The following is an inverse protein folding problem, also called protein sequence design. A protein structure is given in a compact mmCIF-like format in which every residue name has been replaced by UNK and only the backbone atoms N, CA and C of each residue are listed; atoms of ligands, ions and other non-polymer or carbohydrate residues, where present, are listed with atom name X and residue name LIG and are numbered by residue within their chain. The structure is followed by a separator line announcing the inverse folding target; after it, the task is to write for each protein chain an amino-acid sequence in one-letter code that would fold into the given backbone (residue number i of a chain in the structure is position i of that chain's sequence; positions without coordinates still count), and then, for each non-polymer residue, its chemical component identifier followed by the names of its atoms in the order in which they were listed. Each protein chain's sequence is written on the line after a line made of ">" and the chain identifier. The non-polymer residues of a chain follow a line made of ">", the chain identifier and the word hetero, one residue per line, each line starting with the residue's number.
data_IF_525928810058
#
_entry.id   IF_525928810058
#
_cell.length_a   1.000
_cell.length_b   1.000
_cell.length_c   1.000
_cell.angle_alpha   90.00
_cell.angle_beta   90.00
_cell.angle_gamma   90.00
#
_symmetry.space_group_name_H-M   'P 1'
#
loop_
_entity.id
_entity.type
_entity.pdbx_description
1 polymer ?
#
# COMPACT_ATOMS: atom_id res chain seq x y z
N UNK A 1 -33.07 -19.74 -2.14
CA UNK A 1 -33.53 -20.25 -3.34
C UNK A 1 -32.29 -19.07 -4.75
N UNK A 2 -31.71 -19.58 -5.33
CA UNK A 2 -31.25 -18.64 -6.65
C UNK A 2 -29.56 -18.52 -6.05
N UNK A 3 -28.60 -19.70 -5.82
CA UNK A 3 -27.28 -19.52 -6.61
C UNK A 3 -26.96 -19.63 -7.36
N UNK A 4 -26.24 -18.65 -8.56
CA UNK A 4 -26.15 -18.28 -10.03
C UNK A 4 -24.26 -18.43 -9.82
N UNK A 5 -24.29 -20.03 -10.38
CA UNK A 5 -23.10 -20.60 -10.70
C UNK A 5 -22.50 -19.71 -11.93
N UNK A 6 -21.35 -19.13 -11.67
CA UNK A 6 -20.35 -18.75 -13.00
C UNK A 6 -19.57 -20.01 -13.19
N UNK A 7 -19.87 -20.35 -14.64
CA UNK A 7 -19.19 -21.34 -15.93
C UNK A 7 -17.70 -20.61 -15.91
N UNK A 8 -16.55 -21.36 -15.53
CA UNK A 8 -15.23 -21.40 -15.72
C UNK A 8 -14.93 -21.70 -17.37
N UNK A 9 -15.01 -20.97 -18.15
CA UNK A 9 -14.39 -21.55 -19.64
C UNK A 9 -12.87 -21.35 -19.89
N UNK A 10 -12.53 -22.57 -19.46
CA UNK A 10 -11.05 -22.52 -19.72
C UNK A 10 -10.71 -23.55 -21.23
N UNK A 11 -10.36 -22.91 -22.18
CA UNK A 11 -10.14 -23.15 -23.36
C UNK A 11 -8.49 -23.73 -23.19
N UNK A 12 -8.73 -25.18 -23.27
CA UNK A 12 -7.38 -26.21 -23.10
C UNK A 12 -6.60 -26.34 -24.37
N UNK A 13 -5.93 -25.97 -25.10
CA UNK A 13 -5.16 -26.03 -26.30
C UNK A 13 -4.72 -27.39 -26.54
N UNK A 14 -4.90 -28.33 -27.15
CA UNK A 14 -3.96 -29.82 -27.60
C UNK A 14 -3.35 -29.50 -28.34
N UNK A 15 -1.87 -29.69 -28.65
CA UNK A 15 -0.66 -30.20 -29.63
C UNK A 15 -0.77 -31.34 -30.02
N UNK A 16 -1.18 -31.93 -30.78
CA UNK A 16 -1.14 -33.32 -31.08
C UNK A 16 0.53 -34.01 -32.02
N UNK A 17 1.09 -34.78 -31.31
CA UNK A 17 2.49 -35.03 -32.05
C UNK A 17 1.81 -36.80 -33.05
N UNK A 18 2.10 -36.40 -34.35
CA UNK A 18 2.25 -37.45 -35.25
C UNK A 18 4.18 -37.67 -35.41
N UNK A 19 4.17 -39.26 -35.02
CA UNK A 19 5.18 -39.87 -35.47
C UNK A 19 5.51 -40.77 -36.65
N UNK A 20 6.57 -40.29 -37.75
CA UNK A 20 6.65 -40.95 -38.71
C UNK A 20 8.06 -41.83 -38.53
N UNK A 21 7.82 -42.93 -38.89
CA UNK A 21 9.17 -44.18 -38.68
C UNK A 21 9.79 -43.97 -40.23
N UNK A 22 11.04 -44.41 -40.23
CA UNK A 22 12.18 -43.95 -41.57
C UNK A 22 11.75 -45.31 -42.52
N UNK A 23 12.73 -45.28 -43.74
CA UNK A 23 13.14 -46.26 -44.54
C UNK A 23 14.81 -45.26 -44.79
N UNK A 24 16.04 -46.56 -44.29
CA UNK A 24 16.83 -46.09 -45.27
C UNK A 24 17.09 -46.99 -46.26
N UNK A 25 17.79 -46.20 -47.19
CA UNK A 25 18.87 -46.44 -48.37
C UNK A 25 20.38 -46.44 -48.71
N UNK A 26 21.39 -47.04 -48.58
CA UNK A 26 22.17 -46.81 -48.51
C UNK A 26 23.10 -45.89 -50.29
N UNK A 27 24.55 -45.40 -49.89
CA UNK A 27 24.82 -44.34 -50.71
C UNK A 27 25.52 -45.25 -52.26
N UNK A 28 25.88 -44.34 -53.01
CA UNK A 28 27.29 -44.15 -52.97
C UNK A 28 28.00 -42.19 -52.99
N UNK A 29 29.32 -43.17 -52.47
CA UNK A 29 30.08 -41.66 -52.58
C UNK A 29 30.46 -41.11 -53.80
N UNK A 30 30.60 -39.65 -53.76
CA UNK A 30 31.36 -38.87 -55.09
C UNK A 30 32.21 -37.68 -54.11
N UNK A 31 33.65 -38.00 -54.42
CA UNK A 31 34.53 -36.65 -54.35
C UNK A 31 34.21 -36.06 -55.36
N UNK A 32 33.91 -35.17 -54.91
CA UNK A 32 34.21 -33.49 -55.50
C UNK A 32 35.23 -32.94 -54.96
N UNK A 33 36.05 -32.88 -55.09
CA UNK A 33 36.98 -31.35 -54.50
C UNK A 33 36.65 -30.07 -55.90
N UNK A 34 35.75 -29.35 -55.33
CA UNK A 34 35.80 -27.89 -55.83
C UNK A 34 36.91 -27.19 -55.05
N UNK A 35 37.77 -27.08 -55.48
CA UNK A 35 38.57 -26.00 -54.76
C UNK A 35 37.80 -24.77 -55.97
N UNK A 36 38.53 -23.22 -55.64
CA UNK A 36 38.43 -22.20 -55.65
C UNK A 36 37.11 -21.83 -55.54
N UNK A 37 36.48 -20.39 -55.03
CA UNK A 37 37.03 -19.32 -54.71
C UNK A 37 37.75 -18.77 -53.78
N UNK A 38 39.04 -18.33 -53.46
CA UNK A 38 39.90 -17.88 -52.72
C UNK A 38 39.92 -16.41 -52.75
N UNK A 39 38.92 -15.64 -53.51
CA UNK A 39 38.48 -13.73 -53.46
C UNK A 39 37.19 -13.47 -52.94
N UNK A 40 37.49 -13.94 -51.87
CA UNK A 40 36.53 -12.54 -51.15
C UNK A 40 36.80 -12.17 -50.07
N UNK A 41 37.78 -11.02 -49.56
CA UNK A 41 38.17 -10.54 -48.87
C UNK A 41 37.27 -10.57 -48.01
N UNK A 42 38.06 -11.48 -46.69
CA UNK A 42 37.38 -11.67 -45.32
C UNK A 42 37.51 -10.40 -44.64
N UNK A 43 36.89 -8.99 -45.07
CA UNK A 43 36.90 -7.79 -44.61
C UNK A 43 35.97 -7.38 -43.57
N UNK A 44 35.19 -8.22 -43.20
CA UNK A 44 33.55 -8.16 -42.45
C UNK A 44 34.07 -8.49 -40.98
N UNK A 45 34.94 -7.87 -40.28
CA UNK A 45 35.06 -7.90 -39.00
C UNK A 45 33.81 -7.04 -38.19
N UNK A 46 34.06 -7.44 -36.95
CA UNK A 46 32.52 -6.55 -36.10
C UNK A 46 31.20 -7.40 -36.67
N UNK A 47 30.64 -5.78 -36.68
CA UNK A 47 28.73 -6.14 -37.15
C UNK A 47 29.03 -6.31 -38.58
N UNK A 48 27.49 -7.28 -39.02
CA UNK A 48 27.74 -7.35 -40.27
C UNK A 48 26.13 -7.78 -40.09
N UNK A 49 25.69 -7.10 -41.19
CA UNK A 49 24.26 -7.53 -41.71
C UNK A 49 24.16 -8.03 -43.33
N UNK A 50 23.20 -9.80 -43.10
CA UNK A 50 22.90 -10.64 -43.78
C UNK A 50 21.76 -10.44 -44.10
N UNK A 51 21.18 -10.33 -45.07
CA UNK A 51 19.64 -10.97 -45.23
C UNK A 51 18.56 -10.20 -44.16
N UNK A 52 18.79 -9.06 -43.55
CA UNK A 52 18.57 -8.54 -42.62
C UNK A 52 18.84 -8.92 -41.20
N UNK A 53 19.55 -10.07 -41.03
CA UNK A 53 20.08 -10.17 -39.78
C UNK A 53 21.45 -10.25 -39.45
N UNK A 54 21.75 -10.24 -37.90
CA UNK A 54 22.92 -9.32 -37.57
C UNK A 54 23.58 -10.43 -37.36
N UNK A 55 25.00 -10.34 -37.58
CA UNK A 55 26.21 -11.09 -37.10
C UNK A 55 27.33 -10.43 -36.57
N UNK A 56 27.82 -10.92 -35.45
CA UNK A 56 29.66 -10.19 -35.30
C UNK A 56 30.24 -11.30 -35.73
N UNK A 57 31.60 -11.15 -36.25
CA UNK A 57 32.74 -11.76 -36.40
C UNK A 57 34.03 -11.02 -35.51
N UNK A 58 34.57 -12.05 -34.74
CA UNK A 58 35.90 -11.29 -33.81
C UNK A 58 37.05 -11.62 -35.26
N UNK A 59 38.18 -11.19 -34.42
CA UNK A 59 39.44 -10.57 -35.46
C UNK A 59 39.82 -12.13 -36.01
N UNK A 60 39.41 -13.20 -35.03
CA UNK A 60 39.77 -15.04 -35.52
C UNK A 60 38.71 -15.57 -36.63
N UNK A 61 38.03 -14.60 -36.90
CA UNK A 61 36.94 -15.14 -37.96
C UNK A 61 35.99 -15.80 -37.19
N UNK A 62 35.75 -16.00 -36.10
CA UNK A 62 34.65 -16.96 -35.21
C UNK A 62 33.72 -15.63 -35.37
N UNK A 63 32.39 -16.43 -35.05
CA UNK A 63 30.69 -15.76 -34.89
C UNK A 63 30.68 -15.98 -33.49
N UNK A 64 30.22 -14.97 -33.11
CA UNK A 64 29.58 -14.63 -31.67
C UNK A 64 27.97 -15.69 -31.44
N UNK A 65 28.14 -16.40 -30.24
CA UNK A 65 27.32 -16.78 -29.71
C UNK A 65 26.91 -17.02 -28.64
N UNK A 66 25.19 -16.83 -27.69
CA UNK A 66 24.92 -16.79 -26.65
C UNK A 66 25.50 -15.43 -26.18
N UNK A 67 25.35 -15.23 -24.73
CA UNK A 67 25.52 -13.49 -24.26
C UNK A 67 26.99 -13.03 -24.74
N UNK A 68 26.82 -11.78 -25.36
CA UNK A 68 28.50 -10.99 -25.53
C UNK A 68 28.18 -9.67 -24.80
N UNK A 69 29.07 -9.79 -24.17
CA UNK A 69 29.54 -7.96 -24.17
C UNK A 69 30.28 -7.24 -25.11
N UNK A 70 30.02 -6.15 -26.01
CA UNK A 70 30.20 -5.57 -27.57
C UNK A 70 30.53 -4.15 -27.33
N UNK A 71 31.79 -3.65 -27.10
CA UNK A 71 31.79 -2.19 -26.87
C UNK A 71 30.55 -1.69 -25.48
N UNK A 72 30.86 -2.54 -24.59
CA UNK A 72 30.33 -1.69 -23.10
C UNK A 72 28.65 -2.45 -22.80
N UNK A 73 28.07 -3.10 -24.40
CA UNK A 73 26.82 -3.05 -23.99
C UNK A 73 26.10 -4.58 -24.56
N UNK A 74 25.48 -5.30 -23.69
CA UNK A 74 25.04 -6.68 -24.34
C UNK A 74 24.03 -7.03 -24.89
N UNK A 75 24.73 -8.15 -25.70
CA UNK A 75 24.01 -8.66 -27.01
C UNK A 75 23.56 -10.41 -26.67
N UNK A 76 22.30 -10.75 -26.99
CA UNK A 76 22.44 -12.69 -27.42
C UNK A 76 22.04 -12.77 -28.77
N UNK A 77 23.05 -13.82 -29.01
CA UNK A 77 23.35 -14.47 -29.94
C UNK A 77 22.66 -15.93 -30.51
N UNK A 78 21.46 -15.96 -31.26
CA UNK A 78 21.30 -17.28 -30.94
C UNK A 78 22.05 -18.92 -31.12
N UNK A 79 21.74 -19.87 -31.65
CA UNK A 79 22.55 -21.01 -32.01
C UNK A 79 23.44 -20.80 -33.35
N UNK A 80 22.49 -20.18 -34.26
CA UNK A 80 22.81 -20.21 -35.50
C UNK A 80 23.67 -19.04 -35.78
N UNK A 81 23.87 -17.79 -34.36
CA UNK A 81 25.20 -17.00 -34.46
C UNK A 81 24.31 -15.86 -35.09
N UNK A 82 22.82 -15.71 -35.15
CA UNK A 82 22.42 -13.99 -34.87
C UNK A 82 21.51 -13.76 -34.12
N UNK A 83 22.27 -12.23 -33.79
CA UNK A 83 21.51 -11.51 -32.78
C UNK A 83 20.08 -11.01 -32.83
N UNK A 84 19.59 -11.82 -31.52
CA UNK A 84 18.11 -11.75 -31.08
C UNK A 84 17.84 -10.44 -30.38
N UNK A 85 16.60 -10.39 -30.84
CA UNK A 85 15.87 -8.93 -30.61
C UNK A 85 14.67 -9.26 -30.20
N UNK A 86 13.94 -8.61 -28.62
CA UNK A 86 13.00 -8.72 -28.24
C UNK A 86 12.85 -9.65 -26.89
N UNK A 87 11.79 -10.20 -26.89
CA UNK A 87 11.63 -11.03 -25.44
C UNK A 87 12.40 -12.09 -25.76
N UNK A 88 12.98 -12.69 -24.76
CA UNK A 88 13.40 -13.91 -24.07
C UNK A 88 13.34 -14.47 -22.98
N UNK A 89 12.94 -15.47 -22.83
CA UNK A 89 13.45 -16.67 -21.39
C UNK A 89 14.79 -17.28 -21.63
N UNK A 90 15.42 -17.47 -20.54
CA UNK A 90 16.64 -18.08 -20.55
C UNK A 90 16.87 -18.54 -19.27
N UNK A 91 17.06 -20.01 -18.93
CA UNK A 91 17.06 -20.71 -17.55
C UNK A 91 16.20 -20.08 -16.49
N UNK A 92 15.21 -19.44 -16.80
CA UNK A 92 13.69 -19.40 -16.07
C UNK A 92 13.45 -18.03 -15.69
N UNK A 93 14.68 -17.11 -16.45
CA UNK A 93 14.92 -15.59 -16.39
C UNK A 93 14.30 -14.82 -17.27
N UNK A 94 13.68 -13.58 -17.37
CA UNK A 94 13.26 -12.98 -18.43
C UNK A 94 14.20 -11.63 -18.60
N UNK A 95 14.47 -11.67 -20.24
CA UNK A 95 15.43 -10.63 -20.62
C UNK A 95 14.52 -9.89 -21.95
N UNK A 96 15.13 -8.14 -21.93
CA UNK A 96 14.32 -8.02 -23.60
C UNK A 96 16.06 -7.07 -23.98
N UNK A 97 15.84 -7.50 -25.28
CA UNK A 97 16.70 -7.09 -26.37
C UNK A 97 16.03 -6.33 -26.49
N UNK A 98 16.83 -4.53 -27.36
CA UNK A 98 16.01 -3.38 -27.75
C UNK A 98 15.78 -4.17 -29.52
N UNK A 99 14.45 -3.83 -29.79
CA UNK A 99 13.92 -3.90 -31.30
C UNK A 99 14.42 -3.63 -31.89
N UNK A 100 15.44 -2.36 -31.87
CA UNK A 100 16.01 -1.64 -32.65
C UNK A 100 17.30 -1.95 -32.75
N UNK A 101 18.43 -2.08 -32.06
CA UNK A 101 19.52 -2.32 -31.35
C UNK A 101 20.21 -3.39 -31.24
N UNK A 102 19.03 -4.35 -30.51
CA UNK A 102 19.37 -5.88 -29.94
C UNK A 102 20.24 -5.69 -28.71
N UNK A 103 21.04 -4.37 -27.77
CA UNK A 103 21.01 -4.04 -26.57
C UNK A 103 20.33 -4.81 -25.77
N UNK A 104 20.58 -5.38 -24.87
CA UNK A 104 19.95 -5.56 -23.89
C UNK A 104 19.82 -4.54 -22.87
N UNK A 105 17.88 -4.48 -21.98
CA UNK A 105 17.46 -3.84 -21.66
C UNK A 105 18.28 -3.97 -19.76
N UNK A 106 18.71 -2.66 -19.66
CA UNK A 106 18.76 -2.58 -17.96
C UNK A 106 17.96 -1.41 -17.04
N UNK A 107 17.22 -1.11 -15.73
CA UNK A 107 16.89 -0.46 -15.12
C UNK A 107 15.42 -0.89 -15.89
N UNK A 108 14.34 1.01 -15.76
CA UNK A 108 13.12 1.14 -16.27
C UNK A 108 13.04 0.98 -17.39
N UNK A 109 12.22 0.15 -18.18
CA UNK A 109 12.25 0.17 -19.84
C UNK A 109 10.66 0.23 -20.04
N UNK A 110 10.32 0.97 -20.88
CA UNK A 110 8.90 0.84 -21.31
C UNK A 110 8.90 -0.48 -22.42
N UNK A 111 7.89 -1.00 -22.82
CA UNK A 111 7.63 -2.26 -23.76
C UNK A 111 6.00 -1.87 -23.98
N UNK A 112 5.63 -1.66 -25.02
CA UNK A 112 4.01 -1.54 -25.80
C UNK A 112 3.67 -1.03 -24.66
N UNK A 113 4.06 -0.06 -24.00
CA UNK A 113 3.29 0.87 -23.00
C UNK A 113 3.06 0.53 -21.36
N UNK A 114 4.27 -0.62 -21.73
CA UNK A 114 4.34 -1.08 -19.96
C UNK A 114 5.33 -0.85 -19.71
N UNK A 115 5.59 -0.46 -18.13
CA UNK A 115 7.04 -0.58 -17.86
C UNK A 115 7.28 -1.83 -16.70
N UNK A 116 8.62 -2.11 -17.39
CA UNK A 116 9.29 -3.29 -16.57
C UNK A 116 10.25 -2.50 -16.11
N UNK A 117 10.96 -3.56 -15.02
CA UNK A 117 12.51 -3.00 -14.42
C UNK A 117 13.24 -4.33 -14.23
N UNK A 118 14.16 -3.86 -15.31
CA UNK A 118 15.50 -4.99 -15.31
C UNK A 118 16.97 -4.58 -14.25
N UNK A 119 17.07 -5.93 -13.77
CA UNK A 119 18.56 -5.30 -12.56
C UNK A 119 19.73 -5.07 -14.09
N UNK A 120 21.09 -5.06 -13.70
CA UNK A 120 21.98 -4.62 -14.21
C UNK A 120 23.10 -6.15 -14.55
N UNK A 121 22.03 -7.17 -14.51
CA UNK A 121 22.45 -8.17 -15.61
C UNK A 121 21.64 -8.39 -16.32
N UNK A 122 20.41 -7.89 -16.23
CA UNK A 122 18.88 -8.06 -17.64
C UNK A 122 18.30 -8.92 -17.04
N UNK A 123 17.90 -9.21 -15.61
CA UNK A 123 16.88 -10.45 -15.26
C UNK A 123 15.68 -8.73 -14.85
N UNK A 124 14.69 -9.13 -15.56
CA UNK A 124 13.31 -8.68 -15.46
C UNK A 124 12.94 -8.89 -13.90
N UNK A 125 12.41 -8.16 -13.09
CA UNK A 125 12.28 -7.68 -11.63
C UNK A 125 10.51 -8.09 -11.62
N UNK A 126 10.07 -8.85 -10.67
CA UNK A 126 8.89 -9.08 -10.07
C UNK A 126 8.72 -8.85 -9.08
N UNK A 127 7.54 -8.78 -8.28
CA UNK A 127 6.97 -8.56 -6.91
C UNK A 127 7.25 -6.87 -6.58
N UNK A 128 7.93 -6.86 -5.42
CA UNK A 128 7.83 -5.66 -4.25
C UNK A 128 9.43 -5.55 -5.14
N UNK A 129 9.96 -4.06 -5.56
CA UNK A 129 11.13 -3.85 -5.62
C UNK A 129 11.44 -2.40 -4.95
N UNK A 130 12.46 -1.91 -3.88
CA UNK A 130 12.66 -0.75 -3.30
C UNK A 130 13.79 -0.10 -4.17
N UNK A 131 13.93 1.34 -4.69
CA UNK A 131 14.74 2.16 -5.28
C UNK A 131 14.42 3.10 -5.11
N UNK A 132 16.18 3.84 -4.47
CA UNK A 132 16.17 4.91 -4.16
C UNK A 132 15.49 5.38 -2.90
N UNK A 133 14.94 4.44 -2.18
CA UNK A 133 13.98 4.57 -0.70
C UNK A 133 12.48 4.64 -1.77
N UNK A 134 11.95 4.67 -2.45
CA UNK A 134 10.84 4.64 -3.34
C UNK A 134 10.61 3.25 -3.53
N UNK A 135 9.22 2.50 -3.10
CA UNK A 135 8.88 1.02 -3.42
C UNK A 135 8.01 1.41 -4.81
N UNK A 136 8.10 0.17 -5.19
CA UNK A 136 7.48 -0.30 -6.70
C UNK A 136 6.97 -1.91 -6.71
N UNK A 137 5.77 -2.05 -7.08
CA UNK A 137 5.32 -3.02 -7.38
C UNK A 137 4.99 -3.68 -8.92
N UNK A 138 6.05 -4.85 -9.10
CA UNK A 138 5.81 -5.17 -10.39
C UNK A 138 5.12 -6.71 -10.26
N UNK A 139 4.42 -6.60 -11.05
CA UNK A 139 3.55 -7.98 -11.30
C UNK A 139 3.50 -8.82 -11.13
N UNK A 140 3.07 -10.23 -10.35
CA UNK A 140 4.09 -11.41 -10.26
C UNK A 140 3.89 -12.20 -11.37
N UNK A 141 3.23 -11.85 -12.37
CA UNK A 141 2.66 -13.05 -13.57
C UNK A 141 3.62 -12.42 -14.39
N UNK A 142 3.61 -10.51 -15.14
CA UNK A 142 3.70 -10.33 -16.34
C UNK A 142 4.97 -9.67 -15.79
N UNK A 143 5.53 -8.85 -14.50
CA UNK A 143 6.07 -7.89 -14.23
C UNK A 143 6.22 -6.71 -14.69
N UNK A 144 4.88 -6.54 -15.22
CA UNK A 144 4.58 -5.14 -15.37
C UNK A 144 4.46 -4.02 -14.00
N UNK A 145 4.93 -2.68 -14.20
CA UNK A 145 4.85 -1.84 -13.15
C UNK A 145 3.22 -1.83 -12.77
N UNK A 146 3.14 -2.23 -11.50
CA UNK A 146 1.73 -1.42 -11.01
C UNK A 146 1.41 -0.16 -10.85
N UNK A 147 0.23 0.63 -11.30
CA UNK A 147 -0.10 2.04 -11.30
C UNK A 147 -2.04 2.18 -10.76
N UNK A 148 -2.00 2.77 -9.81
CA UNK A 148 -3.26 2.52 -8.94
C UNK A 148 -3.50 2.04 -7.92
N UNK A 149 -4.73 1.60 -7.73
CA UNK A 149 -4.47 0.64 -6.72
C UNK A 149 -4.88 -0.99 -6.98
N UNK A 150 -4.36 -1.45 -6.15
CA UNK A 150 -3.45 -2.77 -6.20
C UNK A 150 -3.36 -3.55 -5.23
N UNK A 151 -4.08 -4.86 -5.01
CA UNK A 151 -4.12 -5.90 -3.51
C UNK A 151 -2.95 -6.58 -3.47
N UNK A 152 -1.86 -6.84 -2.72
CA UNK A 152 -0.87 -7.78 -2.82
C UNK A 152 -1.14 -8.25 -1.55
N UNK A 153 -1.28 -9.66 -0.91
CA UNK A 153 -1.36 -10.26 0.37
C UNK A 153 -2.54 -9.99 0.91
N UNK A 154 -3.57 -10.05 0.79
CA UNK A 154 -4.61 -9.07 1.09
C UNK A 154 -5.12 -7.81 1.38
N UNK A 155 -3.54 -7.15 1.59
CA UNK A 155 -3.57 -5.35 1.62
C UNK A 155 -3.61 -4.84 0.39
N UNK A 156 -4.67 -3.63 0.65
CA UNK A 156 -4.88 -2.41 -0.46
C UNK A 156 -3.44 -1.17 -0.19
N UNK A 157 -2.97 -1.33 -1.13
CA UNK A 157 -1.77 0.04 -1.78
C UNK A 157 -2.23 0.45 -2.99
N UNK A 158 -1.80 2.03 -3.01
CA UNK A 158 -2.13 2.76 -4.28
C UNK A 158 -0.79 3.18 -4.94
N UNK A 159 -0.50 2.86 -6.05
CA UNK A 159 0.98 3.35 -7.25
C UNK A 159 0.57 4.77 -7.71
N UNK A 160 0.95 5.61 -7.60
CA UNK A 160 1.20 6.41 -8.43
C UNK A 160 1.60 6.46 -9.90
N UNK A 161 0.95 7.06 -11.00
CA UNK A 161 1.37 7.33 -12.58
C UNK A 161 2.81 6.53 -12.69
N UNK A 162 3.49 7.74 -11.83
CA UNK A 162 5.45 7.20 -11.95
C UNK A 162 5.72 5.78 -11.18
N UNK A 163 4.83 5.19 -10.80
CA UNK A 163 5.42 3.33 -9.72
C UNK A 163 5.11 3.53 -8.75
N UNK A 164 5.57 4.59 -8.11
CA UNK A 164 6.38 5.11 -6.54
C UNK A 164 4.86 4.29 -5.92
N UNK A 165 4.93 3.39 -4.86
CA UNK A 165 4.01 3.72 -3.68
C UNK A 165 3.93 4.83 -3.18
N UNK A 166 2.31 5.19 -2.71
CA UNK A 166 1.67 6.26 -2.06
C UNK A 166 1.66 6.11 -0.35
N UNK A 167 2.10 7.08 -0.05
CA UNK A 167 1.46 7.19 1.48
C UNK A 167 1.05 8.68 2.13
N UNK A 168 0.16 8.42 3.37
CA UNK A 168 -0.74 9.10 3.52
C UNK A 168 -1.63 9.47 3.59
N UNK A 169 -2.40 11.05 3.34
CA UNK A 169 -3.72 11.11 2.72
C UNK A 169 -4.02 11.14 1.35
N UNK A 170 -4.82 10.29 0.33
CA UNK A 170 -5.05 10.09 -0.82
C UNK A 170 -6.48 10.64 -1.36
N UNK A 171 -6.37 11.64 -1.87
CA UNK A 171 -8.37 12.27 -2.15
C UNK A 171 -8.61 11.61 -4.13
N UNK A 172 -9.36 11.09 -4.09
CA UNK A 172 -10.06 10.54 -5.31
C UNK A 172 -11.33 10.27 -5.63
N UNK A 173 -12.06 10.97 -6.67
CA UNK A 173 -13.23 11.36 -6.88
C UNK A 173 -13.80 11.73 -5.96
N UNK A 174 -13.50 12.78 -5.16
CA UNK A 174 -14.18 13.19 -3.63
C UNK A 174 -14.11 12.47 -2.64
N UNK A 175 -13.71 11.49 -2.81
CA UNK A 175 -13.45 10.46 -1.79
C UNK A 175 -11.63 10.11 -1.00
N UNK A 176 -11.79 10.47 0.42
CA UNK A 176 -10.91 10.27 1.04
C UNK A 176 -10.34 8.97 1.39
N UNK A 177 -9.03 8.67 1.21
CA UNK A 177 -8.27 7.65 1.92
C UNK A 177 -7.40 7.60 2.66
N UNK A 178 -6.58 7.07 3.49
CA UNK A 178 -5.75 6.68 4.56
C UNK A 178 -4.59 5.93 4.33
N UNK A 179 -3.32 5.90 3.39
CA UNK A 179 -2.33 4.73 3.12
C UNK A 179 -1.37 4.99 4.77
N UNK A 180 -1.09 4.29 5.41
CA UNK A 180 -0.21 3.90 6.19
C UNK A 180 1.11 4.31 5.90
N UNK A 181 1.97 5.91 6.18
CA UNK A 181 2.86 6.26 6.51
C UNK A 181 4.17 5.59 6.81
N UNK A 182 3.58 4.27 7.42
CA UNK A 182 4.94 3.22 7.74
C UNK A 182 5.06 2.39 6.50
N UNK A 183 3.67 1.78 6.40
CA UNK A 183 3.70 0.16 5.44
C UNK A 183 2.68 0.82 3.75
N UNK A 184 2.61 1.66 3.81
CA UNK A 184 1.36 2.12 2.65
C UNK A 184 0.41 1.30 2.44
N UNK A 185 -0.20 0.67 3.27
CA UNK A 185 -1.58 -0.08 3.39
C UNK A 185 -2.47 0.74 3.62
N UNK A 186 -3.76 0.81 2.90
CA UNK A 186 -4.86 1.15 3.25
C UNK A 186 -5.30 1.14 4.61
N UNK A 187 -5.77 2.12 5.13
CA UNK A 187 -6.75 1.95 7.02
C UNK A 187 -7.90 1.27 6.33
N UNK A 188 -8.30 0.92 7.18
CA UNK A 188 -10.02 0.44 7.84
C UNK A 188 -10.25 0.94 8.98
N UNK A 189 -11.02 0.58 9.15
CA UNK A 189 -12.24 1.25 10.79
C UNK A 189 -11.54 2.79 11.27
N UNK A 190 -11.70 2.45 12.78
CA UNK A 190 -11.24 3.71 13.18
C UNK A 190 -9.69 3.50 12.95
N UNK A 191 -9.28 5.13 12.67
CA UNK A 191 -8.02 4.78 13.41
C UNK A 191 -7.28 6.53 13.52
N UNK A 192 -6.53 6.95 14.60
CA UNK A 192 -5.85 7.90 15.43
C UNK A 192 -4.83 8.45 14.12
N UNK A 193 -4.73 9.54 13.65
CA UNK A 193 -4.11 9.82 12.48
C UNK A 193 -3.85 11.90 13.04
N UNK A 194 -2.30 12.13 13.42
CA UNK A 194 -1.73 13.17 14.26
C UNK A 194 -3.28 13.61 15.23
N UNK A 195 -3.36 12.81 15.90
CA UNK A 195 -3.88 12.93 17.62
C UNK A 195 -5.75 13.32 17.33
N UNK A 196 -6.08 12.88 16.22
CA UNK A 196 -7.65 13.29 15.47
C UNK A 196 -7.81 11.69 15.24
N UNK A 197 -9.53 11.42 15.84
CA UNK A 197 -9.76 9.87 15.15
C UNK A 197 -10.54 10.08 14.12
N UNK A 198 -10.51 9.11 12.86
CA UNK A 198 -10.73 9.30 11.84
C UNK A 198 -11.57 7.54 11.47
N UNK A 199 -12.89 7.73 10.86
CA UNK A 199 -12.99 6.09 10.33
C UNK A 199 -13.04 5.89 9.09
N UNK A 200 -12.21 4.97 8.52
CA UNK A 200 -12.89 4.32 6.81
C UNK A 200 -13.60 3.11 7.07
N UNK A 201 -14.48 3.11 6.04
CA UNK A 201 -15.05 1.76 5.62
C UNK A 201 -14.08 0.58 5.07
N UNK A 202 -15.27 -0.46 5.12
CA UNK A 202 -14.17 -1.82 4.27
C UNK A 202 -13.67 -1.69 3.00
N UNK A 203 -14.06 -0.12 1.93
CA UNK A 203 -13.39 0.05 1.06
C UNK A 203 -12.48 1.19 1.12
N UNK A 204 -12.06 1.47 2.61
CA UNK A 204 -11.12 2.47 2.67
C UNK A 204 -11.49 3.67 2.54
N UNK A 205 -12.71 4.58 2.76
CA UNK A 205 -13.40 5.62 2.13
C UNK A 205 -13.45 6.04 3.90
N UNK A 206 -12.71 7.20 4.12
CA UNK A 206 -13.21 7.88 4.77
C UNK A 206 -14.93 8.95 5.18
N UNK A 207 -15.36 7.95 6.12
CA UNK A 207 -16.31 8.50 6.61
C UNK A 207 -16.70 10.12 7.10
N UNK A 208 -17.65 10.95 6.68
CA UNK A 208 -17.55 12.47 7.10
C UNK A 208 -18.97 13.01 6.79
N UNK A 209 -19.40 14.04 7.71
CA UNK A 209 -20.49 14.43 8.08
C UNK A 209 -21.61 13.01 8.33
N UNK A 210 -21.43 12.22 9.14
CA UNK A 210 -22.53 11.23 9.29
C UNK A 210 -21.84 10.36 10.74
N UNK A 211 -22.71 9.49 11.33
CA UNK A 211 -22.39 8.83 12.47
C UNK A 211 -21.75 7.53 12.14
N UNK A 212 -20.63 7.01 12.96
CA UNK A 212 -20.43 5.48 13.01
C UNK A 212 -20.15 4.94 14.33
N UNK A 213 -20.84 3.87 14.91
CA UNK A 213 -21.09 3.53 16.49
C UNK A 213 -21.25 4.38 16.98
N UNK A 214 -22.07 5.48 17.17
CA UNK A 214 -22.90 6.48 17.77
C UNK A 214 -21.81 7.93 17.86
N UNK A 215 -20.67 7.79 17.17
CA UNK A 215 -19.92 8.77 17.37
C UNK A 215 -19.98 9.70 16.20
N UNK A 216 -20.37 10.92 16.10
CA UNK A 216 -20.55 11.96 15.12
C UNK A 216 -18.95 12.10 14.16
N UNK A 217 -18.75 12.08 13.13
CA UNK A 217 -17.57 12.43 12.38
C UNK A 217 -18.04 13.23 11.53
N UNK A 218 -17.34 14.37 11.61
CA UNK A 218 -17.32 15.70 11.50
C UNK A 218 -17.25 15.94 9.40
N UNK A 219 -17.10 16.98 8.97
CA UNK A 219 -17.13 17.08 7.51
C UNK A 219 -15.61 17.16 6.83
N UNK A 220 -14.40 17.09 8.17
CA UNK A 220 -12.96 16.65 7.72
C UNK A 220 -13.23 15.00 8.05
N UNK A 221 -14.14 14.47 8.42
CA UNK A 221 -14.17 13.35 9.15
C UNK A 221 -13.54 13.03 10.51
N UNK A 222 -13.39 14.27 11.07
CA UNK A 222 -12.48 13.73 12.08
C UNK A 222 -13.98 13.67 13.43
N UNK A 223 -13.84 12.47 13.94
CA UNK A 223 -14.69 12.36 15.74
C UNK A 223 -14.15 13.10 16.93
N UNK A 224 -14.33 14.08 16.89
CA UNK A 224 -13.98 14.57 18.59
C UNK A 224 -14.36 13.91 20.18
N UNK A 225 -15.57 13.37 19.58
CA UNK A 225 -16.52 12.58 20.43
C UNK A 225 -15.59 11.53 20.57
N UNK A 226 -15.12 10.30 20.14
CA UNK A 226 -14.36 9.33 19.44
C UNK A 226 -13.13 9.87 20.54
N UNK A 227 -12.67 11.12 19.83
CA UNK A 227 -10.39 11.43 21.17
C UNK A 227 -11.08 11.32 21.99
N UNK A 228 -11.95 11.86 22.93
CA UNK A 228 -12.43 12.07 24.28
C UNK A 228 -12.89 11.08 25.13
N UNK A 229 -13.44 10.27 24.35
CA UNK A 229 -13.85 8.89 24.90
C UNK A 229 -12.84 7.69 25.07
N UNK A 230 -11.94 7.95 23.94
CA UNK A 230 -11.04 6.70 23.64
C UNK A 230 -9.83 7.02 24.67
N UNK A 231 -9.25 8.78 24.75
CA UNK A 231 -8.26 8.98 25.63
C UNK A 231 -8.96 8.91 27.83
N UNK A 232 -10.12 9.36 27.35
CA UNK A 232 -10.55 8.75 28.80
C UNK A 232 -10.51 7.63 29.03
N UNK A 233 -10.56 6.36 28.53
CA UNK A 233 -11.21 5.21 28.40
C UNK A 233 -9.78 4.29 28.62
N UNK A 234 -8.22 5.04 28.33
CA UNK A 234 -6.99 4.64 28.62
C UNK A 234 -6.81 4.61 30.15
N UNK A 235 -7.61 5.80 31.11
CA UNK A 235 -7.27 5.78 32.58
C UNK A 235 -8.24 5.02 33.45
N UNK A 236 -8.64 4.37 32.71
CA UNK A 236 -9.68 3.32 33.65
C UNK A 236 -8.58 2.57 34.62
N UNK A 237 -9.10 2.24 35.95
CA UNK A 237 -8.51 1.80 37.32
C UNK A 237 -7.50 2.81 37.32
N UNK A 238 -7.39 4.08 37.24
CA UNK A 238 -6.47 5.20 37.76
C UNK A 238 -6.54 5.40 38.96
N UNK A 239 -6.23 5.24 40.73
CA UNK A 239 -6.87 5.99 41.56
C UNK A 239 -6.82 7.16 41.72
N UNK A 240 -8.29 7.77 42.47
CA UNK A 240 -8.38 9.25 43.21
C UNK A 240 -7.22 9.58 43.76
N UNK A 241 -6.92 11.00 43.79
CA UNK A 241 -6.28 11.52 44.70
C UNK A 241 -6.63 13.00 44.49
N UNK A 242 -7.07 13.53 46.13
CA UNK A 242 -7.77 14.95 45.72
C UNK A 242 -6.33 15.92 45.40
N UNK A 243 -7.04 16.97 44.30
CA UNK A 243 -5.79 17.97 43.56
C UNK A 243 -5.07 16.92 42.39
N UNK A 244 -5.12 15.78 41.85
CA UNK A 244 -4.04 14.94 41.02
C UNK A 244 -4.75 15.44 39.54
N UNK A 245 -4.09 15.60 38.82
CA UNK A 245 -4.17 15.96 37.29
C UNK A 245 -3.76 15.39 36.21
N UNK A 246 -3.13 13.64 37.12
CA UNK A 246 -2.74 12.93 35.71
C UNK A 246 -1.62 12.96 35.97
N UNK A 247 -0.50 12.29 34.88
CA UNK A 247 -1.63 10.90 34.50
C UNK A 247 -1.70 9.68 34.78
N UNK A 248 -1.35 9.59 36.32
CA UNK A 248 -0.94 7.95 37.35
C UNK A 248 -2.38 8.40 38.00
N UNK A 249 -2.64 9.29 38.81
CA UNK A 249 -3.80 9.48 39.59
C UNK A 249 -4.93 10.39 39.08
N UNK A 250 -5.97 10.77 39.67
CA UNK A 250 -6.94 12.33 39.12
C UNK A 250 -7.77 12.10 39.96
N UNK A 251 -8.03 13.71 40.47
CA UNK A 251 -9.44 13.71 41.31
C UNK A 251 -10.53 13.79 39.87
N UNK A 252 -11.54 14.24 40.01
CA UNK A 252 -13.16 14.46 39.14
C UNK A 252 -12.67 15.68 38.11
N UNK A 253 -12.42 16.83 38.30
CA UNK A 253 -11.94 17.65 37.48
C UNK A 253 -10.47 17.63 37.18
N UNK A 254 -9.66 17.21 37.71
CA UNK A 254 -8.32 16.67 37.16
C UNK A 254 -8.42 15.85 35.84
N UNK A 255 -9.07 14.91 35.79
CA UNK A 255 -9.57 13.59 35.29
C UNK A 255 -10.27 14.39 33.69
N UNK A 256 -11.02 15.21 33.74
CA UNK A 256 -11.93 15.35 32.81
C UNK A 256 -10.83 16.75 31.87
N UNK A 257 -10.18 17.54 32.97
CA UNK A 257 -9.20 18.53 32.28
C UNK A 257 -8.43 18.01 31.61
N UNK A 258 -7.27 17.07 32.44
CA UNK A 258 -6.53 16.04 31.44
C UNK A 258 -6.96 15.46 29.98
N UNK A 259 -8.17 14.65 30.11
CA UNK A 259 -8.73 14.05 28.99
C UNK A 259 -8.95 15.00 27.86
N UNK A 260 -9.62 16.15 28.13
CA UNK A 260 -9.63 17.22 26.99
C UNK A 260 -8.41 17.67 26.83
N UNK A 261 -7.31 18.47 27.46
CA UNK A 261 -6.40 18.47 26.76
C UNK A 261 -5.40 17.62 26.29
N UNK A 262 -5.54 16.72 26.20
CA UNK A 262 -4.78 15.17 25.95
C UNK A 262 -5.37 15.13 24.35
N UNK A 263 -6.96 14.85 24.75
CA UNK A 263 -7.35 14.34 23.47
C UNK A 263 -7.68 15.44 22.06
N UNK A 264 -7.58 16.78 22.55
CA UNK A 264 -7.92 17.97 21.77
C UNK A 264 -7.05 19.23 22.11
N UNK A 265 -6.72 19.05 22.75
CA UNK A 265 -5.93 20.33 23.56
C UNK A 265 -6.66 21.67 23.60
N UNK A 266 -7.66 21.46 24.32
CA UNK A 266 -8.78 22.15 25.05
C UNK A 266 -8.66 22.07 26.52
N UNK A 267 -8.20 23.61 26.58
CA UNK A 267 -8.66 23.68 27.95
C UNK A 267 -9.75 24.33 28.75
N UNK A 268 -10.26 23.79 29.41
CA UNK A 268 -11.49 23.28 30.05
C UNK A 268 -11.68 23.80 31.93
N UNK A 269 -10.39 24.21 32.02
CA UNK A 269 -10.12 24.87 33.88
C UNK A 269 -9.95 23.53 34.76
N UNK A 270 -8.67 23.92 35.70
CA UNK A 270 -8.53 22.92 36.22
C UNK A 270 -9.73 22.60 37.71
N UNK A 271 -11.19 23.32 37.61
CA UNK A 271 -11.31 23.21 39.01
C UNK A 271 -13.24 22.77 38.35
N UNK A 272 -14.42 22.17 39.41
CA UNK A 272 -15.59 22.29 39.13
C UNK A 272 -16.16 23.32 38.70
N UNK A 273 -15.86 24.36 39.88
CA UNK A 273 -16.78 25.67 39.20
C UNK A 273 -16.23 26.17 38.16
N UNK A 274 -14.67 26.26 37.37
CA UNK A 274 -14.31 26.74 36.22
C UNK A 274 -15.51 25.91 35.12
N UNK A 275 -15.15 24.90 35.22
CA UNK A 275 -15.67 23.67 33.93
C UNK A 275 -17.44 24.09 34.44
N UNK A 276 -18.08 24.21 34.72
CA UNK A 276 -19.68 24.51 35.11
C UNK A 276 -20.11 25.40 34.01
N UNK A 277 -19.05 25.98 33.90
CA UNK A 277 -19.54 27.28 32.78
C UNK A 277 -18.91 27.71 31.33
N UNK A 278 -17.70 26.12 31.53
CA UNK A 278 -17.48 25.65 30.08
C UNK A 278 -18.11 25.45 28.90
N UNK A 279 -17.79 25.71 27.92
CA UNK A 279 -18.67 25.31 26.58
C UNK A 279 -20.32 25.65 26.87
N UNK A 280 -21.51 24.87 26.05
CA UNK A 280 -22.66 25.04 26.02
C UNK A 280 -23.38 24.29 26.82
N UNK A 281 -24.36 25.04 27.58
CA UNK A 281 -25.58 24.24 28.21
C UNK A 281 -26.28 23.05 27.79
N UNK A 282 -26.51 22.39 27.76
CA UNK A 282 -27.06 21.22 26.90
C UNK A 282 -28.19 20.51 27.94
N UNK A 283 -29.32 19.90 27.74
CA UNK A 283 -30.24 19.31 28.10
C UNK A 283 -30.36 17.62 28.27
N UNK A 284 -30.81 16.97 29.07
CA UNK A 284 -30.66 15.51 29.04
C UNK A 284 -30.86 15.01 27.71
N UNK A 285 -32.26 15.33 27.40
CA UNK A 285 -32.57 14.93 25.72
C UNK A 285 -31.68 14.93 24.90
N UNK A 286 -30.67 15.90 24.89
CA UNK A 286 -29.75 16.39 24.14
C UNK A 286 -28.27 16.13 24.17
N UNK A 287 -27.64 14.72 25.09
CA UNK A 287 -26.63 14.72 25.92
C UNK A 287 -26.28 13.45 24.34
N UNK A 288 -24.71 13.83 24.38
CA UNK A 288 -23.74 13.39 23.28
C UNK A 288 -22.99 12.53 24.27
N UNK A 289 -21.89 11.77 23.53
CA UNK A 289 -20.72 11.51 24.26
C UNK A 289 -19.22 12.63 24.08
N UNK A 290 -18.82 12.71 25.30
CA UNK A 290 -18.27 14.02 25.64
C UNK A 290 -18.85 15.06 26.69
N UNK A 291 -20.27 15.14 26.19
CA UNK A 291 -20.55 16.29 27.47
C UNK A 291 -20.07 15.79 28.71
N UNK A 292 -19.96 17.00 29.31
CA UNK A 292 -20.03 16.82 30.95
C UNK A 292 -20.76 17.00 31.42
N UNK A 293 -21.15 16.10 32.98
CA UNK A 293 -22.26 16.13 33.28
C UNK A 293 -21.79 16.10 34.97
N UNK A 294 -22.39 17.33 35.65
CA UNK A 294 -22.40 17.72 36.83
C UNK A 294 -24.00 17.44 38.12
N UNK A 295 -23.10 16.22 38.80
CA UNK A 295 -23.77 15.55 40.18
C UNK A 295 -24.20 16.85 41.72
N UNK A 296 -23.06 17.55 41.03
CA UNK A 296 -22.81 18.87 42.31
C UNK A 296 -21.95 19.50 41.96
N UNK A 297 -21.72 20.53 42.82
CA UNK A 297 -20.82 21.84 42.45
C UNK A 297 -19.60 21.41 42.48
N UNK A 298 -19.33 19.80 43.41
CA UNK A 298 -18.13 19.53 43.30
C UNK A 298 -17.63 18.59 42.71
N UNK A 299 -18.11 17.65 41.74
CA UNK A 299 -18.48 16.55 40.81
C UNK A 299 -18.43 16.49 39.49
N UNK A 300 -18.03 15.46 38.63
CA UNK A 300 -17.82 16.12 37.16
C UNK A 300 -17.75 14.87 36.83
N UNK A 301 -18.31 14.24 35.59
CA UNK A 301 -18.14 13.18 34.93
C UNK A 301 -18.05 13.45 33.42
N UNK A 302 -17.96 12.77 32.41
CA UNK A 302 -17.91 12.44 31.18
C UNK A 302 -19.25 11.52 30.79
N UNK A 303 -19.95 12.30 29.90
CA UNK A 303 -20.35 11.30 29.51
C UNK A 303 -20.13 10.28 28.47
N UNK A 304 -20.19 9.28 28.06
CA UNK A 304 -19.39 8.27 27.11
C UNK A 304 -20.72 7.48 25.86
N UNK A 305 -22.21 7.59 26.33
CA UNK A 305 -23.31 7.57 25.31
C UNK A 305 -23.65 6.55 26.26
N UNK A 306 -25.08 5.64 25.52
CA UNK A 306 -25.65 4.44 26.67
C UNK A 306 -26.41 5.00 27.43
N UNK A 307 -26.57 6.13 28.23
CA UNK A 307 -26.68 5.97 29.96
C UNK A 307 -25.72 6.29 30.90
N UNK A 308 -24.37 5.65 30.09
CA UNK A 308 -23.06 5.55 30.73
C UNK A 308 -22.13 7.07 31.19
N UNK A 309 -21.46 7.10 32.35
CA UNK A 309 -20.38 8.02 32.14
C UNK A 309 -19.09 7.39 32.79
N UNK A 310 -17.81 7.99 32.26
CA UNK A 310 -17.07 7.59 33.11
C UNK A 310 -16.17 8.84 34.01
N UNK A 311 -15.70 8.56 34.78
CA UNK A 311 -15.37 9.98 36.19
C UNK A 311 -14.46 9.58 37.17
N UNK A 312 -13.89 10.17 37.83
CA UNK A 312 -12.83 9.81 39.04
C UNK A 312 -13.47 10.32 40.45
N UNK A 313 -14.57 9.56 40.53
CA UNK A 313 -15.48 9.82 42.48
C UNK A 313 -14.71 10.48 43.25
N UNK A 314 -13.69 9.76 43.69
CA UNK A 314 -13.69 9.78 45.75
C UNK A 314 -12.38 9.26 45.54
N UNK A 315 -11.92 9.57 47.39
CA UNK A 315 -10.76 9.11 47.28
C UNK A 315 -11.46 7.55 47.98
N UNK A 316 -10.22 6.97 47.98
CA UNK A 316 -10.73 5.58 47.50
C UNK A 316 -10.97 4.33 46.79
N UNK A 317 -10.98 5.36 45.86
CA UNK A 317 -11.92 4.46 44.73
C UNK A 317 -11.25 4.87 43.19
N UNK A 318 -11.38 4.55 42.23
CA UNK A 318 -10.80 4.73 41.10
C UNK A 318 -11.47 5.14 39.73
N UNK A 319 -10.77 5.72 38.51
CA UNK A 319 -11.42 5.86 37.51
C UNK A 319 -12.28 4.91 36.72
N UNK A 320 -13.40 5.12 36.80
CA UNK A 320 -14.52 3.58 36.49
C UNK A 320 -15.38 4.49 35.48
N UNK A 321 -16.26 3.08 34.71
CA UNK A 321 -17.36 3.46 34.20
C UNK A 321 -18.87 3.46 34.93
N UNK A 322 -19.69 4.21 35.15
CA UNK A 322 -21.04 3.82 36.10
C UNK A 322 -22.19 4.69 35.15
N UNK A 323 -23.43 3.81 35.31
CA UNK A 323 -24.62 4.44 34.94
C UNK A 323 -24.94 5.60 35.55
N UNK A 324 -25.58 6.73 34.71
CA UNK A 324 -26.02 7.81 34.84
C UNK A 324 -26.76 7.60 36.20
N UNK A 325 -26.82 7.87 37.42
CA UNK A 325 -27.32 8.33 38.59
C UNK A 325 -28.14 9.51 38.33
N UNK A 326 -27.90 10.70 38.48
CA UNK A 326 -28.52 12.01 37.76
C UNK A 326 -27.83 12.86 38.21
N UNK A 327 -28.36 13.95 37.61
CA UNK A 327 -27.15 15.04 37.04
C UNK A 327 -28.02 16.39 37.15
N UNK A 328 -27.97 18.00 37.77
CA UNK A 328 -28.03 19.05 37.48
C UNK A 328 -27.64 20.23 36.86
N UNK A 329 -27.13 20.04 36.23
CA UNK A 329 -26.04 20.54 34.90
C UNK A 329 -25.17 20.00 33.89
N UNK A 330 -25.33 20.12 32.78
CA UNK A 330 -24.57 19.06 31.74
C UNK A 330 -23.98 20.43 30.60
N UNK A 331 -22.52 19.89 30.02
CA UNK A 331 -21.97 20.87 29.62
C UNK A 331 -21.36 20.44 28.46
N UNK A 332 -21.30 20.93 26.95
CA UNK A 332 -20.86 20.46 25.83
C UNK A 332 -19.70 21.14 25.70
N UNK A 333 -18.45 20.39 25.74
CA UNK A 333 -17.27 21.80 25.24
C UNK A 333 -16.91 21.36 23.86
N UNK A 334 -17.38 20.45 22.92
CA UNK A 334 -17.04 19.65 21.72
C UNK A 334 -18.50 20.29 20.34
N UNK A 335 -18.07 21.36 20.12
CA UNK A 335 -19.19 21.56 18.90
C UNK A 335 -19.02 20.19 17.36
#
# INVERSE_FOLDING_TARGET
>A
MNSKTFKKNSKLIIFSFALAIGIVSFIPTVKTQAAIDSTASINSLGWVQLDGKWYYYYEDGSLAKGWKNIDGYWYYFTDDCVMYKGWIQLNGYWYYLSETTGVMAKGWKEVDNYWYYFKDDGVMQKGWIQLSGYWYYLDETTGVMSKGWKEVDNYWYYFKDDGVMYKGWLKLDNKWYYLSETTGVMQKGWKEISGYWYYFDNSGRMASNTSVDGYYVDSNGVSKQYSVIYEAKKHLGKPYVWGATGPNSFDCSGFTSYVYRQALGIEIGRTTKNQIYSGREVSRSELQPGDLLFTSEDHVQIYIGNGMVIHSPKPGDVVKIVPIYDFWRARRIIN
#
